data_IF_778027724470
#
_entry.id   IF_778027724470
#
_cell.length_a   1.000
_cell.length_b   1.000
_cell.length_c   1.000
_cell.angle_alpha   90.00
_cell.angle_beta   90.00
_cell.angle_gamma   90.00
#
_symmetry.space_group_name_H-M   'P 1'
#
loop_
_entity.id
_entity.type
_entity.pdbx_description
1 polymer ?
#
# COMPACT_ATOMS: atom_id res chain seq x y z
N UNK A 1 39.40 -17.56 -3.31
CA UNK A 1 39.41 -16.25 -3.92
C UNK A 1 37.77 -16.21 -4.16
N UNK A 2 37.30 -17.01 -5.10
CA UNK A 2 36.39 -16.66 -6.14
C UNK A 2 34.90 -17.36 -5.17
N UNK A 3 35.28 -18.42 -4.21
CA UNK A 3 33.94 -18.85 -3.46
C UNK A 3 33.90 -17.52 -2.47
N UNK A 4 34.90 -17.25 -1.71
CA UNK A 4 34.71 -15.56 -0.86
C UNK A 4 34.12 -14.54 -1.17
N UNK A 5 34.25 -14.74 -2.55
CA UNK A 5 33.60 -13.35 -3.08
C UNK A 5 31.77 -13.55 -3.43
N UNK A 6 31.60 -15.09 -3.72
CA UNK A 6 30.65 -15.27 -3.52
C UNK A 6 30.09 -15.58 -2.69
N UNK A 7 30.14 -16.14 -1.17
CA UNK A 7 29.58 -16.06 -0.40
C UNK A 7 29.11 -14.53 0.23
N UNK A 8 30.04 -13.45 0.15
CA UNK A 8 30.11 -11.89 0.70
C UNK A 8 29.20 -11.63 -0.27
N UNK A 9 28.93 -11.63 -1.35
CA UNK A 9 27.94 -10.97 -2.50
C UNK A 9 26.71 -12.23 -2.23
N UNK A 10 26.46 -13.01 -1.80
CA UNK A 10 24.96 -13.78 -1.37
C UNK A 10 24.72 -13.52 -0.07
N UNK A 11 25.62 -13.10 0.84
CA UNK A 11 25.75 -12.78 2.58
C UNK A 11 24.70 -11.33 2.12
N UNK A 12 25.62 -10.36 1.87
CA UNK A 12 25.32 -9.15 1.48
C UNK A 12 23.64 -9.04 0.91
N UNK A 13 23.23 -9.51 -0.20
CA UNK A 13 21.77 -9.82 -0.71
C UNK A 13 21.10 -10.55 0.60
N UNK A 14 21.22 -11.17 1.51
CA UNK A 14 20.33 -11.72 2.32
C UNK A 14 20.40 -10.69 3.38
N UNK A 15 21.21 -9.80 3.66
CA UNK A 15 20.93 -8.79 4.78
C UNK A 15 20.48 -7.59 4.05
N UNK A 16 20.31 -7.50 2.77
CA UNK A 16 19.54 -6.48 2.34
C UNK A 16 18.16 -6.72 1.83
N UNK A 17 17.81 -7.94 2.07
CA UNK A 17 16.26 -8.59 2.18
C UNK A 17 15.73 -8.87 3.62
N UNK A 18 16.50 -9.20 4.41
CA UNK A 18 16.54 -8.88 6.28
C UNK A 18 15.88 -7.57 6.41
N UNK A 19 16.43 -6.45 6.20
CA UNK A 19 15.95 -5.22 6.62
C UNK A 19 14.57 -4.79 5.92
N UNK A 20 14.18 -5.78 5.15
CA UNK A 20 12.55 -4.92 4.85
C UNK A 20 11.71 -5.98 6.16
N UNK A 21 11.77 -5.73 6.63
CA UNK A 21 11.14 -6.15 8.06
C UNK A 21 9.30 -5.72 7.74
N UNK A 22 8.45 -6.51 6.81
CA UNK A 22 6.99 -6.25 6.76
C UNK A 22 6.20 -6.53 7.73
N UNK A 23 7.25 -5.84 9.09
CA UNK A 23 6.56 -6.36 9.97
C UNK A 23 4.71 -4.81 10.23
N UNK A 24 4.57 -3.98 10.11
CA UNK A 24 3.91 -3.48 9.62
C UNK A 24 2.46 -3.85 8.98
N UNK A 25 2.52 -4.87 8.89
CA UNK A 25 1.37 -5.53 7.94
C UNK A 25 0.29 -6.40 8.91
N UNK A 26 0.26 -5.70 10.14
CA UNK A 26 -0.81 -6.66 10.63
C UNK A 26 -2.34 -5.45 10.47
N UNK A 27 -3.16 -5.56 9.66
CA UNK A 27 -4.25 -5.78 9.27
C UNK A 27 -5.11 -5.85 11.01
N UNK A 28 -5.67 -4.66 11.05
CA UNK A 28 -6.27 -4.51 12.26
C UNK A 28 -7.71 -5.35 12.66
N UNK A 29 -8.54 -4.91 11.19
CA UNK A 29 -9.86 -5.36 11.05
C UNK A 29 -10.11 -5.08 9.33
N UNK A 30 -11.03 -5.83 8.84
CA UNK A 30 -11.92 -5.77 7.32
C UNK A 30 -12.99 -5.36 8.16
N UNK A 31 -13.30 -4.19 7.23
CA UNK A 31 -14.76 -3.37 6.97
C UNK A 31 -15.42 -3.67 5.54
N UNK A 32 -16.78 -3.80 5.44
CA UNK A 32 -17.65 -3.59 4.42
C UNK A 32 -17.72 -2.10 4.32
N UNK A 33 -17.34 -1.74 2.54
CA UNK A 33 -17.61 -0.44 1.99
C UNK A 33 -18.85 0.25 2.65
N UNK A 34 -20.19 -0.39 2.99
CA UNK A 34 -20.87 -0.07 3.68
C UNK A 34 -20.91 0.98 4.73
N UNK A 35 -19.81 0.13 6.12
CA UNK A 35 -19.71 0.71 7.31
C UNK A 35 -18.32 1.43 7.39
N UNK A 36 -17.96 1.63 5.89
CA UNK A 36 -16.61 2.72 5.37
C UNK A 36 -17.19 4.23 6.42
N UNK A 37 -16.31 5.14 6.91
CA UNK A 37 -16.79 6.34 6.68
C UNK A 37 -17.09 6.87 5.85
N UNK A 38 -18.33 7.54 6.09
CA UNK A 38 -19.42 8.24 4.80
C UNK A 38 -18.33 9.26 3.57
N UNK A 39 -17.76 10.11 4.44
CA UNK A 39 -16.58 10.81 3.23
C UNK A 39 -15.85 10.08 2.60
N UNK A 40 -15.28 8.65 3.01
CA UNK A 40 -14.36 8.05 2.75
C UNK A 40 -15.39 7.65 1.14
N UNK A 41 -16.37 6.59 1.71
CA UNK A 41 -17.30 6.32 0.88
C UNK A 41 -17.79 7.12 -0.65
N UNK A 42 -17.70 8.55 -0.30
CA UNK A 42 -18.40 9.45 -1.02
C UNK A 42 -17.01 9.85 -2.03
N UNK A 43 -15.80 9.57 -1.52
CA UNK A 43 -14.84 10.07 -2.04
C UNK A 43 -14.36 8.58 -3.05
N UNK A 44 -14.62 7.63 -2.85
CA UNK A 44 -14.30 6.46 -3.38
C UNK A 44 -15.15 6.44 -5.17
N UNK A 45 -16.65 6.70 -4.12
CA UNK A 45 -17.80 6.73 -5.45
C UNK A 45 -17.75 8.24 -6.75
N UNK A 46 -16.79 8.94 -5.99
CA UNK A 46 -16.48 10.62 -6.73
C UNK A 46 -15.03 10.30 -7.40
N UNK A 47 -13.79 9.13 -7.64
CA UNK A 47 -12.72 9.18 -7.99
C UNK A 47 -12.44 10.11 -9.30
N UNK A 48 -11.28 11.01 -9.56
CA UNK A 48 -10.73 11.45 -10.83
C UNK A 48 -10.42 10.16 -10.99
N UNK A 49 -10.65 10.29 -12.48
CA UNK A 49 -9.86 9.07 -13.85
C UNK A 49 -8.99 10.23 -14.26
N UNK A 50 -7.88 9.95 -14.57
CA UNK A 50 -6.74 10.41 -15.38
C UNK A 50 -7.12 9.99 -16.72
N UNK A 51 -6.36 10.74 -17.74
CA UNK A 51 -6.56 10.84 -19.08
C UNK A 51 -6.20 9.46 -19.98
N UNK A 52 -5.80 8.65 -18.96
CA UNK A 52 -5.71 7.13 -19.23
C UNK A 52 -6.73 6.36 -18.83
N UNK A 53 -7.67 7.00 -17.91
CA UNK A 53 -8.61 6.04 -17.60
C UNK A 53 -8.51 5.35 -15.94
N UNK A 54 -7.05 5.37 -15.81
CA UNK A 54 -6.50 5.20 -14.64
C UNK A 54 -7.42 5.29 -13.03
N UNK A 55 -7.28 4.86 -11.98
CA UNK A 55 -7.81 5.88 -10.74
C UNK A 55 -6.44 6.00 -9.95
N UNK A 56 -6.44 6.41 -9.38
CA UNK A 56 -5.18 7.05 -8.49
C UNK A 56 -4.58 5.81 -7.57
N UNK A 57 -3.51 5.53 -6.94
CA UNK A 57 -2.77 4.47 -6.47
C UNK A 57 -3.13 4.72 -4.82
N UNK A 58 -3.00 6.16 -4.83
CA UNK A 58 -3.15 6.95 -3.37
C UNK A 58 -4.04 8.00 -3.13
N UNK A 59 -4.82 7.56 -2.02
CA UNK A 59 -5.80 9.34 -1.99
C UNK A 59 -5.16 9.38 -0.33
N UNK A 60 -4.94 10.29 -0.30
CA UNK A 60 -4.07 11.23 0.80
C UNK A 60 -4.49 12.19 1.12
N UNK A 61 -5.64 11.60 2.44
CA UNK A 61 -6.47 12.80 2.81
C UNK A 61 -5.88 13.65 4.07
N UNK A 62 -4.48 13.44 4.47
CA UNK A 62 -3.36 13.76 5.53
C UNK A 62 -2.67 14.94 4.50
N UNK A 63 -2.42 14.92 3.60
CA UNK A 63 -1.62 15.46 2.60
C UNK A 63 -0.20 15.06 2.82
N UNK A 64 0.51 14.10 3.63
CA UNK A 64 1.87 13.97 4.21
C UNK A 64 2.11 12.45 4.05
N UNK A 65 1.58 11.99 3.19
CA UNK A 65 2.15 10.21 2.71
C UNK A 65 2.41 10.39 0.97
N UNK A 66 3.21 9.81 0.87
CA UNK A 66 3.36 9.24 -0.49
C UNK A 66 3.43 8.17 -0.82
N UNK A 67 3.21 6.94 -1.69
CA UNK A 67 3.35 6.09 -1.91
C UNK A 67 5.12 5.48 -3.00
N UNK A 68 5.39 5.09 -2.41
CA UNK A 68 7.15 4.23 -3.75
C UNK A 68 7.18 2.84 -3.68
N UNK A 69 7.24 2.68 -5.09
CA UNK A 69 7.16 1.26 -5.39
C UNK A 69 8.97 1.09 -5.44
N UNK A 70 9.11 0.27 -5.01
CA UNK A 70 10.37 -0.58 -4.50
C UNK A 70 10.84 -1.76 -6.25
N UNK A 71 11.93 -1.34 -6.80
CA UNK A 71 12.46 -2.18 -7.45
C UNK A 71 13.70 -2.80 -7.23
N UNK A 72 13.71 -3.74 -8.16
CA UNK A 72 15.54 -4.15 -8.25
C UNK A 72 15.19 -4.93 -9.74
N UNK A 73 15.81 -3.79 -10.47
CA UNK A 73 16.10 -3.53 -11.45
C UNK A 73 14.87 -4.01 -12.33
N UNK A 74 14.39 -4.32 -13.20
CA UNK A 74 12.92 -4.19 -13.68
C UNK A 74 12.21 -4.71 -13.57
N UNK A 75 12.31 -5.27 -11.80
CA UNK A 75 11.32 -6.15 -11.13
C UNK A 75 10.81 -5.25 -9.67
N UNK A 76 9.23 -4.89 -9.76
CA UNK A 76 8.64 -4.73 -8.55
C UNK A 76 8.52 -5.37 -7.39
N UNK A 77 9.09 -5.34 -6.14
CA UNK A 77 8.65 -6.28 -5.20
C UNK A 77 8.50 -6.20 -3.66
N UNK A 78 7.98 -4.67 -3.76
CA UNK A 78 7.22 -3.89 -2.79
C UNK A 78 6.17 -2.72 -3.07
N UNK A 79 5.81 -2.61 -1.99
CA UNK A 79 4.79 -0.83 -1.95
C UNK A 79 5.51 -0.50 -0.93
N UNK A 80 5.80 0.71 -0.41
CA UNK A 80 6.16 1.27 0.37
C UNK A 80 5.24 2.52 0.67
N UNK A 81 4.41 3.14 1.88
CA UNK A 81 3.71 3.96 1.92
C UNK A 81 4.68 4.74 2.99
N UNK A 82 5.24 6.12 2.83
CA UNK A 82 6.03 6.58 3.80
C UNK A 82 5.40 7.56 4.31
N UNK A 83 5.01 8.30 5.57
CA UNK A 83 4.65 9.70 5.87
C UNK A 83 5.81 10.65 6.11
N UNK A 84 5.34 11.87 5.35
CA UNK A 84 7.02 13.02 4.67
C UNK A 84 7.77 13.67 6.15
N UNK A 85 6.07 14.01 6.85
CA UNK A 85 6.34 14.29 8.32
C UNK A 85 7.23 13.83 9.24
N UNK A 86 6.95 12.47 9.33
CA UNK A 86 7.28 11.45 10.34
C UNK A 86 8.08 10.58 10.46
N UNK A 87 8.56 10.57 9.30
CA UNK A 87 9.53 9.49 8.14
C UNK A 87 8.54 7.86 8.49
N UNK A 88 7.70 7.55 9.14
CA UNK A 88 7.43 6.55 9.87
C UNK A 88 6.46 5.60 8.41
N UNK A 89 7.12 4.34 7.99
CA UNK A 89 6.60 3.68 6.65
C UNK A 89 6.00 2.30 6.64
N UNK A 90 5.11 2.05 6.24
CA UNK A 90 3.98 0.74 5.91
C UNK A 90 4.48 0.57 4.63
N UNK A 91 4.87 -0.85 4.95
CA UNK A 91 5.21 -2.04 3.83
C UNK A 91 4.17 -3.19 3.27
N UNK A 92 4.18 -2.72 1.88
CA UNK A 92 3.16 -4.18 0.93
C UNK A 92 3.13 -4.48 0.58
N UNK A 93 3.18 -5.77 -0.15
CA UNK A 93 3.71 -6.43 -1.17
C UNK A 93 2.91 -5.48 -2.06
N UNK A 94 4.13 -5.94 -3.70
CA UNK A 94 3.90 -5.12 -5.04
C UNK A 94 2.45 -5.09 -5.87
N UNK A 95 1.94 -6.46 -5.44
CA UNK A 95 0.63 -6.51 -5.72
C UNK A 95 -0.49 -6.17 -4.84
N UNK A 96 -0.36 -5.44 -4.17
CA UNK A 96 -1.44 -5.53 -2.87
C UNK A 96 -2.96 -4.05 -3.65
N UNK A 97 -4.02 -4.67 -3.61
CA UNK A 97 -4.84 -4.08 -4.41
C UNK A 97 -4.83 -2.83 -4.42
N UNK A 98 -4.93 -1.47 -5.08
CA UNK A 98 -4.95 0.15 -4.97
C UNK A 98 -6.55 0.23 -5.12
N UNK A 99 -7.18 1.74 -4.80
CA UNK A 99 -6.01 2.57 -4.37
C UNK A 99 -5.61 1.71 -2.46
N UNK A 100 -4.89 2.67 -1.96
CA UNK A 100 -4.71 3.16 -0.34
C UNK A 100 -5.12 4.57 -0.02
N UNK A 101 -6.14 4.22 0.80
CA UNK A 101 -6.78 5.47 1.33
C UNK A 101 -6.29 5.69 2.54
N UNK A 102 -5.72 7.27 2.89
CA UNK A 102 -4.91 7.55 4.08
C UNK A 102 -5.93 7.91 5.01
N UNK A 103 -5.89 8.50 5.92
CA UNK A 103 -6.65 9.43 6.97
C UNK A 103 -5.13 9.51 7.91
N UNK A 104 -5.67 10.77 9.14
CA UNK A 104 -5.14 10.10 9.99
C UNK A 104 -5.12 9.45 10.99
N UNK A 105 -6.42 8.01 11.00
CA UNK A 105 -6.24 7.23 12.07
C UNK A 105 -5.74 5.92 11.64
N UNK A 106 -5.65 5.79 9.98
CA UNK A 106 -5.47 4.34 9.54
C UNK A 106 -5.39 4.73 8.01
N UNK A 107 -4.88 3.56 7.36
CA UNK A 107 -4.45 2.87 5.73
C UNK A 107 -5.65 2.11 5.90
N UNK A 108 -6.43 2.52 4.66
CA UNK A 108 -7.51 1.52 3.95
C UNK A 108 -7.08 1.29 2.89
N UNK A 109 -7.33 -0.31 2.36
CA UNK A 109 -7.27 -0.40 0.70
C UNK A 109 -8.56 -1.78 0.79
N UNK A 110 -8.84 -1.93 -0.73
CA UNK A 110 -9.41 -3.04 -0.95
C UNK A 110 -8.65 -4.37 -0.76
N UNK A 111 -10.08 -5.73 -0.45
CA UNK A 111 -9.04 -6.70 -0.79
C UNK A 111 -9.35 -7.49 -2.03
N UNK A 112 -9.85 -6.94 -2.72
CA UNK A 112 -9.71 -7.06 -4.79
C UNK A 112 -9.41 -6.20 -4.86
N UNK A 113 -8.84 -6.41 -6.27
CA UNK A 113 -8.30 -5.82 -7.57
C UNK A 113 -9.43 -5.24 -8.51
N UNK A 114 -9.49 -4.22 -8.85
CA UNK A 114 -10.05 -3.61 -9.97
C UNK A 114 -11.87 -3.34 -9.47
N UNK A 115 -11.80 -3.32 -8.02
CA UNK A 115 -13.27 -3.40 -7.89
C UNK A 115 -13.90 -1.67 -8.00
N UNK A 116 -12.72 -1.09 -7.63
CA UNK A 116 -13.32 0.50 -7.95
C UNK A 116 -13.34 0.85 -9.81
N UNK A 117 -13.11 -0.44 -10.35
CA UNK A 117 -13.10 0.29 -11.99
C UNK A 117 -14.46 -1.09 -12.07
N UNK A 118 -14.79 -1.54 -11.69
CA UNK A 118 -15.85 -2.66 -12.00
C UNK A 118 -17.37 -1.89 -11.28
N UNK A 119 -16.91 -1.07 -10.25
CA UNK A 119 -18.25 -0.53 -9.36
C UNK A 119 -17.94 -0.92 -8.33
N UNK A 120 -18.16 -0.59 -7.07
CA UNK A 120 -18.39 -0.75 -5.41
C UNK A 120 -19.41 -1.16 -5.00
N UNK A 121 -19.70 -2.51 -4.78
CA UNK A 121 -20.82 -2.72 -4.07
C UNK A 121 -20.71 -2.29 -2.55
N UNK A 122 -21.95 -2.35 -1.51
CA UNK A 122 -22.10 -2.17 -0.23
C UNK A 122 -21.26 -3.54 0.05
N UNK A 123 -21.33 -4.80 -0.10
CA UNK A 123 -20.44 -5.81 0.59
C UNK A 123 -18.97 -6.03 0.22
N UNK A 124 -18.31 -5.09 -0.65
CA UNK A 124 -17.42 -5.12 -0.96
C UNK A 124 -16.35 -4.71 0.32
N UNK A 125 -15.48 -5.60 0.69
CA UNK A 125 -14.30 -5.61 1.67
C UNK A 125 -12.91 -4.64 1.74
N UNK A 126 -12.80 -3.83 2.70
CA UNK A 126 -11.67 -3.02 2.56
C UNK A 126 -10.53 -3.51 4.15
N UNK A 127 -9.54 -3.44 3.73
CA UNK A 127 -8.50 -3.81 4.61
C UNK A 127 -7.95 -2.88 5.61
N UNK A 128 -7.96 -2.77 6.64
CA UNK A 128 -7.99 -1.65 7.98
C UNK A 128 -6.57 -1.68 8.55
N UNK A 129 -5.54 -0.81 8.47
CA UNK A 129 -4.00 -0.73 9.14
C UNK A 129 -4.60 0.49 10.51
N UNK A 130 -4.40 0.34 11.43
CA UNK A 130 -4.32 2.15 12.19
C UNK A 130 -2.93 2.12 12.70
N UNK A 131 -3.02 3.19 12.24
CA UNK A 131 -1.92 4.42 13.07
C UNK A 131 -1.84 4.72 13.96
N UNK A 132 -0.78 4.58 14.70
CA UNK A 132 -0.58 4.90 15.97
C UNK A 132 0.79 5.73 15.90
#
# INVERSE_FOLDING_TARGET
MKQIKLFLILSTMMIVFSNCTFENRKITTQMYFEDLDVYIQDTLKKLPIDTFGCYPDLIDLTGNYKLIMKEIGPWYYALKLVNSETGKSYWFYYNTPTPFIVTSKEIIFPMEYNMITMGIEKTDKFNIIKIY
#
